data_IF_563548619018
#
_entry.id   IF_563548619018
#
_cell.length_a   1.000
_cell.length_b   1.000
_cell.length_c   1.000
_cell.angle_alpha   90.00
_cell.angle_beta   90.00
_cell.angle_gamma   90.00
#
_symmetry.space_group_name_H-M   'P 1'
#
loop_
_entity.id
_entity.type
_entity.pdbx_description
1 polymer ?
#
# COMPACT_ATOMS: atom_id res chain seq x y z
N UNK A 1 0.66 -10.11 -26.69
CA UNK A 1 0.47 -10.14 -25.24
C UNK A 1 1.17 -8.13 -25.43
N UNK A 2 0.54 -7.47 -24.85
CA UNK A 2 0.86 -5.97 -24.28
C UNK A 2 2.11 -6.25 -23.64
N UNK A 3 3.26 -5.47 -23.93
CA UNK A 3 4.43 -5.47 -22.78
C UNK A 3 4.38 -4.77 -21.92
N UNK A 4 4.35 -4.88 -20.70
CA UNK A 4 4.31 -3.66 -19.37
C UNK A 4 5.16 -2.51 -19.23
N UNK A 5 4.86 -1.50 -19.66
CA UNK A 5 5.79 -0.43 -19.34
C UNK A 5 6.43 -0.52 -17.96
N UNK A 6 7.87 -0.91 -17.56
CA UNK A 6 8.12 -0.63 -16.20
C UNK A 6 8.82 0.96 -15.94
N UNK A 7 8.89 1.73 -16.95
CA UNK A 7 8.88 2.97 -16.39
C UNK A 7 7.47 3.97 -15.87
N UNK A 8 6.67 3.52 -16.57
CA UNK A 8 5.15 4.26 -16.53
C UNK A 8 4.46 2.70 -16.22
N UNK A 9 4.35 2.47 -14.94
CA UNK A 9 3.06 1.60 -14.65
C UNK A 9 1.61 2.32 -14.92
N UNK A 10 0.91 1.06 -15.34
CA UNK A 10 -0.37 1.44 -15.79
C UNK A 10 -1.65 1.84 -14.76
N UNK A 11 -2.62 2.49 -15.34
CA UNK A 11 -3.57 2.69 -14.00
C UNK A 11 -4.24 1.48 -14.06
N UNK A 12 -4.43 0.95 -12.67
CA UNK A 12 -5.49 0.01 -12.27
C UNK A 12 -5.04 -1.43 -12.58
N UNK A 13 -4.02 -1.22 -12.94
CA UNK A 13 -3.14 -2.66 -13.18
C UNK A 13 -1.85 -3.08 -11.81
N UNK A 14 -1.63 -4.30 -11.72
CA UNK A 14 -0.61 -4.65 -10.22
C UNK A 14 0.59 -5.43 -11.20
N UNK A 15 0.88 -5.10 -12.86
CA UNK A 15 2.13 -6.26 -13.63
C UNK A 15 3.09 -5.59 -13.32
N UNK A 16 3.16 -4.38 -12.82
CA UNK A 16 4.87 -4.03 -12.42
C UNK A 16 5.11 -4.92 -11.58
N UNK A 17 4.55 -4.96 -10.28
CA UNK A 17 5.11 -6.04 -9.24
C UNK A 17 5.80 -7.30 -9.84
N UNK A 18 4.65 -7.84 -11.16
CA UNK A 18 5.39 -9.26 -11.53
C UNK A 18 6.19 -9.21 -12.99
N UNK A 19 5.44 -8.07 -13.64
CA UNK A 19 6.18 -8.22 -14.89
C UNK A 19 7.58 -7.50 -15.02
N UNK A 20 7.58 -6.27 -13.81
CA UNK A 20 8.85 -5.49 -13.77
C UNK A 20 9.82 -6.04 -12.70
N UNK A 21 9.33 -5.94 -11.24
CA UNK A 21 10.24 -6.11 -9.98
C UNK A 21 10.83 -7.26 -9.49
N UNK A 22 9.69 -8.31 -9.95
CA UNK A 22 10.15 -10.02 -9.67
C UNK A 22 10.76 -10.12 -10.71
N UNK A 23 10.15 -10.27 -12.13
CA UNK A 23 10.62 -10.34 -13.22
C UNK A 23 12.55 -9.98 -13.34
N UNK A 24 12.64 -9.03 -12.74
CA UNK A 24 13.71 -8.63 -13.02
C UNK A 24 15.12 -8.65 -11.39
N UNK A 25 14.27 -8.69 -10.63
CA UNK A 25 15.08 -8.82 -9.06
C UNK A 25 15.15 -10.21 -8.31
N UNK A 26 14.14 -11.39 -9.06
CA UNK A 26 14.06 -12.69 -8.77
C UNK A 26 13.76 -12.75 -6.97
N UNK A 27 12.98 -11.51 -6.31
CA UNK A 27 12.72 -12.00 -4.81
C UNK A 27 11.93 -12.79 -4.48
N UNK A 28 11.48 -13.82 -4.91
CA UNK A 28 10.93 -15.11 -4.94
C UNK A 28 9.50 -14.98 -4.22
N UNK A 29 8.62 -15.95 -4.34
CA UNK A 29 7.24 -15.75 -3.37
C UNK A 29 6.71 -15.01 -2.15
N UNK A 30 8.05 -15.06 -1.26
CA UNK A 30 7.77 -14.07 -0.10
C UNK A 30 8.96 -13.27 -0.28
N UNK A 31 9.53 -12.36 -1.14
CA UNK A 31 10.11 -10.89 -1.41
C UNK A 31 8.84 -10.19 -1.37
N UNK A 32 9.19 -9.09 -1.30
CA UNK A 32 8.09 -7.61 -1.34
C UNK A 32 7.35 -7.52 -2.54
N UNK A 33 7.64 -7.81 -4.20
CA UNK A 33 7.21 -7.98 -5.16
C UNK A 33 5.59 -8.43 -5.03
N UNK A 34 6.01 -10.00 -4.49
CA UNK A 34 4.74 -10.81 -4.62
C UNK A 34 3.96 -11.17 -3.61
N UNK A 35 4.67 -11.14 -2.15
CA UNK A 35 4.13 -11.66 -1.21
C UNK A 35 3.53 -9.77 -0.48
N UNK A 36 3.21 -8.92 -0.84
CA UNK A 36 2.66 -8.13 -0.14
C UNK A 36 2.15 -6.71 -1.36
N UNK A 37 3.13 -6.30 -2.31
CA UNK A 37 3.17 -5.69 -3.55
C UNK A 37 1.83 -6.08 -4.47
N UNK A 38 2.21 -7.51 -5.28
CA UNK A 38 1.09 -7.79 -6.57
C UNK A 38 -0.36 -8.22 -5.10
N UNK A 39 0.27 -8.82 -4.10
CA UNK A 39 -0.88 -9.66 -3.69
C UNK A 39 -1.76 -8.64 -3.11
N UNK A 40 -1.72 -7.72 -2.37
CA UNK A 40 -2.24 -6.24 -2.04
C UNK A 40 -3.06 -5.91 -3.01
N UNK A 41 -2.50 -5.28 -4.21
CA UNK A 41 -2.59 -4.62 -5.66
C UNK A 41 -3.79 -5.23 -5.93
N UNK A 42 -3.87 -6.96 -5.72
CA UNK A 42 -5.51 -7.36 -6.34
C UNK A 42 -5.87 -7.51 -5.54
N UNK A 43 -6.00 -7.68 -4.05
CA UNK A 43 -7.18 -7.64 -3.21
C UNK A 43 -7.83 -6.42 -3.51
N UNK A 44 -7.07 -5.07 -3.39
CA UNK A 44 -8.07 -4.02 -3.62
C UNK A 44 -8.38 -3.60 -5.11
N UNK A 45 -7.87 -4.12 -5.68
CA UNK A 45 -8.64 -4.26 -7.09
C UNK A 45 -10.12 -5.35 -7.60
N UNK A 46 -9.80 -5.97 -6.86
CA UNK A 46 -10.49 -7.46 -6.85
C UNK A 46 -12.29 -6.28 -5.69
N UNK A 47 -11.79 -6.02 -4.86
CA UNK A 47 -12.64 -5.37 -3.52
C UNK A 47 -12.81 -3.86 -4.05
N UNK A 48 -12.83 -3.44 -4.92
CA UNK A 48 -12.75 -1.67 -5.55
C UNK A 48 -14.39 -1.68 -5.88
N UNK A 49 -15.01 -2.85 -5.99
CA UNK A 49 -16.80 -1.92 -5.93
C UNK A 49 -17.87 -2.15 -4.76
N UNK A 50 -16.61 -2.61 -3.69
CA UNK A 50 -17.13 -2.73 -2.56
C UNK A 50 -16.83 -1.22 -1.79
N UNK A 51 -16.08 -0.44 -2.37
CA UNK A 51 -15.62 1.20 -2.00
C UNK A 51 -16.91 2.27 -2.51
N UNK A 52 -16.95 3.53 -1.48
CA UNK A 52 -17.44 4.49 -1.74
C UNK A 52 -17.10 5.32 -3.08
N UNK A 53 -17.78 6.22 -3.86
CA UNK A 53 -17.06 6.65 -5.17
C UNK A 53 -15.89 7.43 -4.54
N UNK A 54 -15.49 7.83 -3.93
CA UNK A 54 -14.15 8.66 -3.19
C UNK A 54 -13.11 7.74 -2.67
N UNK A 55 -13.42 6.46 -1.83
CA UNK A 55 -13.25 5.54 -2.31
C UNK A 55 -12.15 4.30 -3.63
N UNK A 56 -13.10 4.21 -4.03
CA UNK A 56 -12.66 3.96 -5.24
C UNK A 56 -11.47 4.63 -6.29
N UNK A 57 -11.39 6.19 -6.01
CA UNK A 57 -10.57 7.26 -6.47
C UNK A 57 -9.27 7.15 -6.12
N UNK A 58 -9.80 6.81 -4.87
CA UNK A 58 -8.53 6.10 -3.06
C UNK A 58 -7.69 4.89 -3.80
N UNK A 59 -8.53 4.18 -3.90
CA UNK A 59 -7.74 2.80 -4.39
C UNK A 59 -7.06 3.10 -5.57
N UNK A 60 -7.85 3.57 -6.78
CA UNK A 60 -7.07 3.71 -8.02
C UNK A 60 -5.91 4.54 -7.51
N UNK A 61 -5.76 5.72 -7.03
CA UNK A 61 -4.62 6.87 -7.18
C UNK A 61 -3.57 5.88 -5.97
N UNK A 62 -3.79 5.48 -4.99
CA UNK A 62 -3.42 4.71 -4.20
C UNK A 62 -2.38 4.03 -5.11
N UNK A 63 -2.59 2.63 -5.80
CA UNK A 63 -2.34 1.83 -6.53
C UNK A 63 -1.20 1.99 -7.60
N UNK A 64 -1.30 3.15 -8.24
CA UNK A 64 -0.74 4.04 -9.18
C UNK A 64 0.51 4.24 -8.43
N UNK A 65 0.07 4.92 -7.51
CA UNK A 65 1.03 6.22 -6.66
C UNK A 65 2.48 5.03 -5.79
N UNK A 66 1.68 3.79 -5.51
CA UNK A 66 2.39 2.90 -4.92
C UNK A 66 3.74 2.15 -5.94
N UNK A 67 2.94 2.13 -7.32
CA UNK A 67 3.83 1.46 -8.07
C UNK A 67 4.76 2.28 -8.17
N UNK A 68 4.47 3.83 -9.02
CA UNK A 68 5.47 4.95 -9.34
C UNK A 68 6.50 4.97 -8.22
N UNK A 69 6.00 5.20 -7.15
CA UNK A 69 7.39 5.22 -6.05
C UNK A 69 8.74 4.31 -6.19
N UNK A 70 8.19 3.01 -6.65
CA UNK A 70 9.16 1.37 -6.84
C UNK A 70 9.98 2.06 -8.41
N UNK A 71 9.17 3.02 -9.56
CA UNK A 71 9.98 3.01 -10.54
C UNK A 71 11.28 3.46 -10.50
N UNK A 72 12.21 4.13 -9.62
CA UNK A 72 13.40 4.36 -9.59
C UNK A 72 14.06 3.62 -8.70
N UNK A 73 13.67 2.40 -7.65
CA UNK A 73 13.86 1.72 -7.56
C UNK A 73 14.28 0.71 -8.55
N UNK A 74 13.12 0.13 -9.45
CA UNK A 74 13.27 -0.77 -10.70
C UNK A 74 14.46 -0.56 -11.48
N UNK A 75 14.69 1.28 -11.76
CA UNK A 75 15.97 1.79 -12.59
C UNK A 75 17.53 1.89 -11.99
N UNK A 76 17.44 1.54 -10.36
CA UNK A 76 18.35 0.72 -9.82
C UNK A 76 19.24 -0.72 -10.14
N UNK A 77 20.05 -0.90 -10.95
CA UNK A 77 20.34 -2.38 -11.15
C UNK A 77 21.19 -3.20 -10.10
N UNK A 78 21.45 -2.36 -8.94
CA UNK A 78 22.60 -3.16 -7.96
C UNK A 78 21.53 -2.93 -6.52
N UNK A 79 19.80 -2.83 -6.46
CA UNK A 79 19.29 -2.76 -4.85
C UNK A 79 18.83 -4.53 -4.69
N UNK A 80 18.72 -4.34 -3.63
CA UNK A 80 19.03 -5.82 -2.85
C UNK A 80 17.00 -5.88 -2.50
N UNK A 81 16.46 -7.06 -2.64
CA UNK A 81 15.35 -6.88 -2.51
C UNK A 81 14.33 -6.83 -0.75
N UNK A 82 15.82 -6.45 0.02
CA UNK A 82 15.41 -5.70 1.43
C UNK A 82 15.62 -4.44 1.09
N UNK A 83 16.22 -3.83 0.31
CA UNK A 83 15.93 -2.81 -0.10
C UNK A 83 14.78 -2.11 -0.96
N UNK A 84 14.53 -2.98 -1.89
CA UNK A 84 13.00 -3.01 -2.20
C UNK A 84 11.93 -2.85 -1.64
N UNK A 85 12.04 -3.48 -0.05
CA UNK A 85 10.73 -4.03 0.75
C UNK A 85 10.91 -2.91 1.74
N UNK A 86 12.05 -2.05 2.02
CA UNK A 86 11.91 -0.97 2.74
C UNK A 86 12.04 0.44 1.85
N UNK A 87 12.34 0.41 0.49
CA UNK A 87 11.34 1.64 -0.61
C UNK A 87 10.02 1.59 -0.32
N UNK A 88 9.29 0.00 -0.67
CA UNK A 88 8.22 0.14 -0.52
C UNK A 88 7.22 0.42 0.17
N UNK A 89 7.99 0.00 1.93
CA UNK A 89 7.14 0.37 3.18
C UNK A 89 6.85 2.12 3.19
N UNK A 90 8.36 2.24 3.19
CA UNK A 90 8.52 4.28 3.19
C UNK A 90 8.02 4.64 2.39
N UNK A 91 7.01 4.35 1.11
CA UNK A 91 6.43 5.19 0.29
C UNK A 91 5.01 4.97 0.84
N UNK A 92 4.14 3.87 1.59
CA UNK A 92 3.04 3.88 1.83
C UNK A 92 2.28 4.91 2.35
N UNK A 93 2.73 5.56 3.44
CA UNK A 93 2.17 6.44 4.16
C UNK A 93 2.18 7.97 3.78
N UNK A 94 2.78 8.32 2.69
CA UNK A 94 2.19 9.17 1.19
C UNK A 94 1.57 8.68 0.43
N UNK A 95 1.61 7.98 -0.04
CA UNK A 95 0.98 7.27 -1.20
C UNK A 95 -0.47 7.11 -0.40
N UNK A 96 -0.41 6.86 0.40
CA UNK A 96 -2.12 6.92 1.41
C UNK A 96 -2.70 8.55 1.12
N UNK A 97 -1.99 8.94 2.03
CA UNK A 97 -2.53 10.78 2.67
C UNK A 97 -2.59 11.27 1.06
N UNK A 98 -1.55 11.35 0.30
CA UNK A 98 -1.51 12.33 -1.00
C UNK A 98 -3.17 11.29 -2.26
N UNK A 99 -3.15 10.37 -1.38
CA UNK A 99 -4.25 9.69 -2.03
C UNK A 99 -5.81 10.12 -1.70
N UNK A 100 -5.57 10.43 -0.70
CA UNK A 100 -6.87 11.04 0.31
C UNK A 100 -7.39 10.06 1.03
N UNK A 101 -6.21 9.62 1.46
CA UNK A 101 -6.79 8.41 2.96
C UNK A 101 -7.83 9.70 3.93
N UNK A 102 -7.26 10.40 4.80
CA UNK A 102 -8.40 10.98 5.26
C UNK A 102 -9.44 11.62 5.30
N UNK A 103 -9.93 11.63 4.09
CA UNK A 103 -11.11 12.56 3.76
C UNK A 103 -11.98 11.15 3.27
N UNK A 104 -11.76 9.71 3.50
CA UNK A 104 -12.39 8.81 3.64
C UNK A 104 -12.80 7.82 4.59
N UNK A 105 -13.80 8.28 5.54
CA UNK A 105 -13.83 8.05 7.38
C UNK A 105 -14.52 6.63 6.76
N UNK A 106 -15.65 6.55 5.74
CA UNK A 106 -16.17 5.50 5.47
C UNK A 106 -16.03 4.19 4.82
N UNK A 107 -15.14 4.42 4.61
CA UNK A 107 -14.25 3.48 3.77
C UNK A 107 -12.62 2.45 4.80
N UNK A 108 -12.28 3.41 5.85
CA UNK A 108 -11.22 3.09 6.21
C UNK A 108 -11.45 1.54 7.00
N UNK A 109 -12.68 1.08 7.42
CA UNK A 109 -13.02 -0.72 8.15
C UNK A 109 -12.34 -1.12 7.02
N UNK A 110 -12.76 -1.15 5.83
CA UNK A 110 -12.34 -2.07 4.30
C UNK A 110 -11.29 -1.88 4.04
N UNK A 111 -10.65 -0.79 4.00
CA UNK A 111 -8.98 -1.16 4.08
C UNK A 111 -8.31 -1.56 4.69
N UNK A 112 -8.71 -1.50 6.03
CA UNK A 112 -8.47 -2.25 7.44
C UNK A 112 -8.14 -4.07 7.06
N UNK A 113 -9.42 -4.14 6.23
CA UNK A 113 -10.08 -5.63 6.38
C UNK A 113 -9.49 -6.38 5.28
N UNK A 114 -8.96 -5.03 4.37
CA UNK A 114 -8.09 -6.09 2.75
C UNK A 114 -6.50 -6.10 3.14
N UNK A 115 -6.05 -5.64 4.05
CA UNK A 115 -4.44 -5.18 4.56
C UNK A 115 -4.37 -6.52 5.49
N UNK A 116 -3.26 -7.54 5.22
CA UNK A 116 -3.00 -8.46 6.53
C UNK A 116 -2.60 -7.50 7.43
N UNK A 117 -2.93 -7.58 9.05
CA UNK A 117 -2.72 -7.26 9.65
C UNK A 117 -1.09 -7.34 9.93
N UNK A 118 -0.17 -8.59 9.76
CA UNK A 118 1.16 -8.88 9.63
C UNK A 118 1.80 -7.70 9.04
N UNK A 119 1.17 -7.32 7.79
CA UNK A 119 1.72 -6.10 6.91
C UNK A 119 1.24 -4.85 7.49
N UNK A 120 0.35 -4.73 8.41
CA UNK A 120 0.45 -3.52 8.85
C UNK A 120 1.11 -3.41 10.10
N UNK A 121 1.72 -4.54 11.38
CA UNK A 121 2.46 -4.24 12.12
C UNK A 121 4.08 -4.01 11.47
N UNK A 122 4.40 -4.98 10.76
CA UNK A 122 5.48 -4.58 9.44
C UNK A 122 6.14 -3.32 9.25
N UNK A 123 5.07 -2.28 8.64
CA UNK A 123 4.80 -0.79 8.47
C UNK A 123 4.18 0.16 9.93
N UNK A 124 4.18 -0.36 11.32
CA UNK A 124 3.62 0.33 11.97
C UNK A 124 4.24 1.73 12.03
N UNK A 125 5.48 1.45 12.18
CA UNK A 125 6.10 2.84 12.89
C UNK A 125 6.36 4.24 12.30
N UNK A 126 6.44 3.20 10.31
CA UNK A 126 6.80 4.54 9.19
C UNK A 126 5.26 5.06 9.03
N UNK A 127 4.25 4.03 8.95
CA UNK A 127 3.11 4.50 8.43
C UNK A 127 2.25 5.65 9.80
N UNK A 128 2.23 5.01 11.17
CA UNK A 128 1.92 6.19 12.11
C UNK A 128 2.42 7.24 12.45
N UNK A 129 4.00 7.23 12.40
CA UNK A 129 5.20 8.90 12.32
C UNK A 129 4.25 10.01 11.10
N UNK A 130 4.31 9.32 9.97
CA UNK A 130 3.69 10.53 9.06
C UNK A 130 2.07 10.30 9.28
N UNK A 131 1.46 9.68 9.69
CA UNK A 131 -0.30 9.81 9.66
C UNK A 131 -0.05 10.84 10.60
N UNK A 132 0.64 10.74 11.68
CA UNK A 132 -0.18 11.63 13.40
C UNK A 132 0.39 13.18 12.86
N UNK A 133 1.43 13.16 11.77
CA UNK A 133 1.84 14.50 11.52
C UNK A 133 1.09 15.31 10.27
N UNK A 134 0.30 14.34 9.52
CA UNK A 134 -0.63 14.58 8.28
C UNK A 134 -1.76 15.48 8.44
N UNK A 135 -1.67 16.90 7.78
CA UNK A 135 -3.29 17.66 7.85
C UNK A 135 -4.24 16.86 7.88
N UNK A 136 -5.61 16.99 8.64
CA UNK A 136 -6.73 16.55 8.35
C UNK A 136 -6.75 14.79 8.89
N UNK A 137 -5.47 14.26 9.03
CA UNK A 137 -5.09 12.88 9.06
C UNK A 137 -5.33 12.82 10.62
N UNK A 138 -5.63 13.15 11.83
CA UNK A 138 -6.06 12.99 13.17
C UNK A 138 -7.22 12.62 13.45
N UNK A 139 -8.39 12.17 12.53
CA UNK A 139 -9.44 11.22 13.10
C UNK A 139 -9.06 10.10 12.71
N UNK A 140 -8.33 9.85 11.42
CA UNK A 140 -8.02 8.39 11.11
C UNK A 140 -6.86 7.75 11.83
N UNK A 141 -5.88 8.69 12.47
CA UNK A 141 -4.85 8.55 13.24
C UNK A 141 -5.79 7.61 14.65
N UNK A 142 -6.67 8.76 15.10
CA UNK A 142 -7.32 8.15 16.50
C UNK A 142 -8.11 6.64 16.07
N UNK A 143 -8.42 6.89 14.82
CA UNK A 143 -9.48 5.65 14.78
C UNK A 143 -8.45 4.46 14.20
N UNK A 144 -7.22 4.30 13.83
CA UNK A 144 -6.16 3.74 13.65
C UNK A 144 -5.79 2.16 14.53
N UNK A 145 -5.58 3.67 15.89
CA UNK A 145 -5.43 3.37 17.17
C UNK A 145 -6.12 1.99 18.19
N UNK A 146 -7.52 2.83 17.71
CA UNK A 146 -8.37 2.49 18.27
C UNK A 146 -9.18 0.63 17.94
N UNK A 147 -9.05 1.15 16.20
CA UNK A 147 -8.96 -0.35 15.48
C UNK A 147 -7.97 -1.76 15.98
N UNK A 148 -7.34 -0.88 15.98
CA UNK A 148 -5.70 -2.14 16.09
C UNK A 148 -5.52 -2.96 17.63
N UNK A 149 -5.71 -2.07 18.47
CA UNK A 149 -5.93 -1.80 19.68
C UNK A 149 -6.94 -3.12 20.36
N UNK A 150 -8.18 -2.93 19.55
CA UNK A 150 -8.97 -4.05 20.04
C UNK A 150 -9.07 -5.12 18.89
N UNK A 151 -8.20 -5.16 17.87
CA UNK A 151 -8.40 -6.25 17.26
C UNK A 151 -7.07 -7.10 18.06
N UNK A 152 -6.52 -6.25 18.76
CA UNK A 152 -5.32 -6.86 19.84
C UNK A 152 -5.73 -7.37 21.04
N UNK A 153 -6.76 -6.66 21.47
CA UNK A 153 -7.53 -6.99 22.69
C UNK A 153 -6.86 -6.30 24.42
N UNK A 154 -6.01 -4.97 23.66
CA UNK A 154 -5.10 -4.59 24.37
C UNK A 154 -5.64 -3.17 24.68
N UNK A 155 -6.82 -2.52 24.66
CA UNK A 155 -7.70 -1.82 24.97
C UNK A 155 -9.04 -2.46 25.60
N UNK A 156 -9.21 -1.83 27.23
CA UNK A 156 -10.32 -2.56 27.81
C UNK A 156 -11.62 -1.54 27.76
N UNK A 157 -12.36 -2.27 26.99
CA UNK A 157 -13.83 -1.43 26.95
C UNK A 157 -14.52 -0.20 27.81
#
# INVERSE_FOLDING_TARGET
PLTTNCSRPSLNSCNFYTDCLEKKFNCGINGYPIRYGSMNCEKFANAINRFSNDGKKWVTKTMLCLQNALVPVYNNNTITCAEIKSAAFSSHSKCYIDSGLCSIPADWLKIFQIIDIRDIVESWEVIMQVVQTAEGCAAFYVWLIESFCKEHHYCKE
#
